data_IF_101425205605
#
_entry.id   IF_101425205605
#
_cell.length_a   1.000
_cell.length_b   1.000
_cell.length_c   1.000
_cell.angle_alpha   90.00
_cell.angle_beta   90.00
_cell.angle_gamma   90.00
#
_symmetry.space_group_name_H-M   'P 1'
#
loop_
_entity.id
_entity.type
_entity.pdbx_description
1 polymer ?
#
# COMPACT_ATOMS: atom_id res chain seq x y z
N UNK A 1 -12.65 -7.76 6.50
CA UNK A 1 -11.26 -6.73 6.90
C UNK A 1 -10.42 -7.96 6.42
N UNK A 2 -9.17 -7.70 5.36
CA UNK A 2 -8.00 -8.29 5.24
C UNK A 2 -6.95 -7.24 6.12
N UNK A 3 -5.98 -8.82 6.70
CA UNK A 3 -4.97 -8.16 7.43
C UNK A 3 -3.62 -7.92 6.41
N UNK A 4 -2.81 -6.97 6.28
CA UNK A 4 -1.96 -6.79 6.08
C UNK A 4 -1.22 -7.71 4.95
N UNK A 5 -0.60 -8.82 5.67
CA UNK A 5 -0.35 -10.11 4.77
C UNK A 5 -1.12 -11.20 3.56
N UNK A 6 -2.35 -10.88 4.07
CA UNK A 6 -3.61 -11.09 3.40
C UNK A 6 -3.88 -10.19 2.33
N UNK A 7 -3.55 -9.11 2.45
CA UNK A 7 -3.64 -7.93 1.19
C UNK A 7 -2.59 -7.67 0.58
N UNK A 8 -1.06 -8.07 0.93
CA UNK A 8 -0.22 -8.51 0.67
C UNK A 8 0.16 -9.72 -0.62
N UNK A 9 -0.76 -10.99 -0.52
CA UNK A 9 -0.80 -12.03 -1.20
C UNK A 9 -1.91 -11.60 -1.97
N UNK A 10 -2.82 -11.12 -1.75
CA UNK A 10 -3.48 -10.77 -2.90
C UNK A 10 -3.30 -10.10 -4.03
N UNK A 11 -2.44 -8.68 -3.40
CA UNK A 11 -1.50 -8.01 -4.55
C UNK A 11 -0.36 -8.82 -5.15
N UNK A 12 0.23 -9.88 -4.91
CA UNK A 12 1.16 -10.64 -5.28
C UNK A 12 0.50 -11.68 -6.42
N UNK A 13 -0.99 -11.95 -6.17
CA UNK A 13 -1.25 -12.78 -7.08
C UNK A 13 -2.19 -12.44 -8.46
N UNK A 14 -2.10 -10.65 -8.12
CA UNK A 14 -2.23 -9.81 -9.06
C UNK A 14 -4.07 -9.74 -9.19
N UNK A 15 -4.09 -8.70 -10.20
CA UNK A 15 -5.78 -8.87 -10.66
C UNK A 15 -6.50 -7.78 -9.63
N UNK A 16 -5.42 -7.11 -8.68
CA UNK A 16 -6.27 -5.90 -7.83
C UNK A 16 -6.06 -4.74 -8.87
N UNK A 17 -6.87 -4.01 -8.95
CA UNK A 17 -7.21 -2.91 -9.31
C UNK A 17 -7.12 -1.39 -8.77
N UNK A 18 -7.71 -2.14 -7.40
CA UNK A 18 -7.98 -1.26 -6.33
C UNK A 18 -7.64 -1.89 -4.76
N UNK A 19 -7.57 -0.86 -4.41
CA UNK A 19 -7.06 -1.58 -2.69
C UNK A 19 -7.48 -0.47 -1.82
N UNK A 20 -8.55 -0.24 -1.18
CA UNK A 20 -8.40 1.06 -0.10
C UNK A 20 -7.66 0.38 1.43
N UNK A 21 -7.04 0.93 2.37
CA UNK A 21 -6.35 1.00 3.48
C UNK A 21 -6.48 1.91 4.67
N UNK A 22 -6.90 1.39 5.40
CA UNK A 22 -6.96 1.69 7.43
C UNK A 22 -5.20 1.50 7.48
N UNK A 23 -4.64 2.32 8.20
CA UNK A 23 -3.58 2.90 9.34
C UNK A 23 -3.93 1.55 10.57
N UNK A 24 -4.85 1.68 11.11
CA UNK A 24 -5.37 0.96 12.13
C UNK A 24 -6.19 -0.56 12.11
N UNK A 25 -5.71 -1.25 11.92
CA UNK A 25 -6.09 -2.32 11.48
C UNK A 25 -7.40 -3.26 13.03
N UNK A 26 -6.82 -2.54 13.83
CA UNK A 26 -6.69 -3.22 15.44
C UNK A 26 -5.96 -4.34 16.15
N UNK A 27 -5.10 -4.67 15.37
CA UNK A 27 -3.95 -5.18 16.17
C UNK A 27 -3.03 -4.88 15.11
N UNK A 28 -1.94 -4.33 15.83
CA UNK A 28 -0.77 -3.54 15.06
C UNK A 28 0.71 -5.06 15.45
N UNK A 29 0.77 -5.98 16.22
CA UNK A 29 1.46 -6.81 16.11
C UNK A 29 1.26 -7.88 14.73
N UNK A 30 -0.05 -7.82 14.17
CA UNK A 30 -0.19 -8.19 12.65
C UNK A 30 0.30 -7.03 11.82
N UNK A 31 0.51 -6.15 11.92
CA UNK A 31 1.21 -4.97 11.25
C UNK A 31 -0.08 -4.17 11.03
N UNK A 32 0.06 -3.17 10.10
CA UNK A 32 -0.82 -1.99 9.84
C UNK A 32 -1.34 -1.54 8.04
N UNK A 33 -1.78 -0.86 8.13
CA UNK A 33 -2.05 -0.28 6.57
C UNK A 33 -0.42 0.19 5.87
N UNK A 34 -0.13 0.73 6.94
CA UNK A 34 1.35 1.06 5.96
C UNK A 34 1.71 0.48 6.17
N UNK A 35 2.61 -0.90 6.78
CA UNK A 35 3.11 -2.15 5.89
C UNK A 35 2.64 -2.46 4.17
N UNK A 36 1.29 -2.48 4.13
CA UNK A 36 0.99 -2.52 2.96
C UNK A 36 2.17 -1.72 1.75
N UNK A 37 1.45 -0.51 2.04
CA UNK A 37 2.45 0.75 1.60
C UNK A 37 3.64 0.62 1.39
N UNK A 38 4.42 0.21 2.73
CA UNK A 38 5.63 -0.45 2.68
C UNK A 38 5.90 -0.97 1.43
N UNK A 39 5.54 -2.40 1.93
CA UNK A 39 5.22 -3.79 0.65
C UNK A 39 5.65 -2.86 -0.73
N UNK A 40 4.41 -2.47 -1.18
CA UNK A 40 4.18 -2.05 -2.73
C UNK A 40 5.32 -0.71 -3.25
N UNK A 41 6.05 -0.29 -2.12
CA UNK A 41 6.93 0.68 -2.53
C UNK A 41 8.32 -0.30 -3.40
N UNK A 42 8.22 -0.83 -2.27
CA UNK A 42 9.72 -2.02 -2.20
C UNK A 42 9.24 -2.95 -3.55
N UNK A 43 8.23 -3.69 -3.63
CA UNK A 43 7.82 -4.36 -5.01
C UNK A 43 8.01 -3.79 -6.13
N UNK A 44 6.88 -1.92 -6.40
CA UNK A 44 7.73 -1.51 -7.62
C UNK A 44 8.76 -0.67 -7.71
N UNK A 45 9.79 -0.82 -6.85
CA UNK A 45 11.28 -0.31 -6.91
C UNK A 45 11.92 -1.30 -7.33
N UNK A 46 12.02 -3.14 -6.78
CA UNK A 46 12.64 -3.71 -6.60
C UNK A 46 12.23 -4.58 -7.96
N UNK A 47 10.78 -5.00 -8.43
CA UNK A 47 10.39 -5.97 -9.14
C UNK A 47 9.50 -5.37 -10.25
N UNK A 48 9.43 -4.32 -10.45
CA UNK A 48 8.91 -3.26 -11.30
C UNK A 48 6.88 -4.02 -10.92
N UNK A 49 6.39 -3.97 -9.93
CA UNK A 49 5.32 -4.29 -9.79
C UNK A 49 4.59 -3.31 -10.22
N UNK A 50 3.11 -3.48 -11.02
CA UNK A 50 2.20 -2.04 -11.11
C UNK A 50 1.36 -2.08 -9.76
N UNK A 51 1.41 -1.16 -9.21
CA UNK A 51 0.62 -0.61 -8.41
C UNK A 51 -1.00 -0.49 -8.72
N UNK A 52 -1.61 -1.16 -7.84
CA UNK A 52 -3.28 -0.32 -7.87
C UNK A 52 -3.71 1.00 -7.68
N UNK A 53 -5.15 1.04 -7.81
CA UNK A 53 -5.48 2.41 -7.24
C UNK A 53 -5.54 2.57 -5.52
N UNK A 54 -4.86 3.32 -4.99
CA UNK A 54 -4.84 3.49 -3.85
C UNK A 54 -5.51 4.47 -2.81
N UNK A 55 -5.85 4.15 -2.03
CA UNK A 55 -6.93 5.05 -1.49
C UNK A 55 -7.17 4.41 0.20
N UNK A 56 -6.93 6.03 0.94
CA UNK A 56 -6.90 5.84 2.45
C UNK A 56 -7.62 6.28 3.36
N UNK A 57 -8.34 5.82 4.31
CA UNK A 57 -9.47 6.27 4.79
C UNK A 57 -9.07 6.40 6.43
N UNK A 58 -8.46 6.39 6.61
CA UNK A 58 -7.47 6.42 8.10
C UNK A 58 -8.09 7.62 8.74
N UNK A 59 -8.46 7.33 10.17
CA UNK A 59 -8.95 8.98 11.11
C UNK A 59 -7.51 9.19 11.60
N UNK A 60 -6.92 8.45 11.92
CA UNK A 60 -5.42 9.12 12.24
C UNK A 60 -5.18 9.95 10.97
N UNK A 61 -5.02 11.30 10.91
CA UNK A 61 -4.60 12.41 10.23
C UNK A 61 -2.79 12.39 10.44
N UNK A 62 -2.18 12.07 11.18
CA UNK A 62 -0.72 12.01 10.96
C UNK A 62 -0.26 10.51 10.20
N UNK A 63 -1.15 9.27 10.71
CA UNK A 63 -1.00 8.09 10.18
C UNK A 63 -1.75 8.39 8.41
N UNK A 64 -2.50 8.85 8.22
CA UNK A 64 -2.92 9.42 7.13
C UNK A 64 -2.08 10.20 5.73
N UNK A 65 -1.38 11.17 6.59
CA UNK A 65 -0.24 12.52 6.09
C UNK A 65 0.82 11.16 5.49
N UNK A 66 1.68 10.08 6.32
CA UNK A 66 2.00 9.37 6.00
C UNK A 66 2.12 8.24 4.81
N UNK A 67 0.78 7.62 5.19
CA UNK A 67 0.65 6.80 3.73
C UNK A 67 0.68 7.48 2.39
N UNK A 68 -0.09 8.56 2.70
CA UNK A 68 -0.54 9.24 1.71
C UNK A 68 1.39 9.94 1.08
N UNK A 69 1.95 9.88 1.74
CA UNK A 69 3.11 10.41 0.99
C UNK A 69 4.24 9.27 0.43
N UNK A 70 3.56 7.65 1.22
CA UNK A 70 4.57 6.87 1.02
C UNK A 70 3.89 6.48 -0.69
N UNK A 71 2.44 6.70 -0.79
CA UNK A 71 1.55 6.87 -1.70
C UNK A 71 2.42 7.44 -2.94
N UNK A 72 2.52 8.54 -2.53
CA UNK A 72 3.01 9.48 -3.83
C UNK A 72 4.41 8.71 -4.02
N UNK A 73 5.29 8.43 -3.43
CA UNK A 73 6.84 7.91 -3.63
C UNK A 73 6.26 6.63 -4.23
N UNK A 74 5.41 5.93 -4.21
CA UNK A 74 5.01 4.59 -5.21
C UNK A 74 4.46 5.42 -6.84
N UNK A 75 3.71 6.06 -7.17
CA UNK A 75 3.62 6.45 -7.99
C UNK A 75 4.33 7.39 -8.59
N UNK A 76 5.61 7.94 -8.13
CA UNK A 76 7.02 8.81 -8.45
C UNK A 76 7.66 7.26 -8.99
N UNK A 77 7.93 6.36 -8.16
CA UNK A 77 8.49 5.25 -8.71
C UNK A 77 7.81 4.26 -9.94
N UNK A 78 7.02 4.36 -10.01
CA UNK A 78 5.66 3.79 -10.79
C UNK A 78 6.05 4.37 -12.56
N UNK A 79 6.50 6.21 -12.93
CA UNK A 79 6.14 7.07 -13.85
C UNK A 79 7.32 6.90 -14.18
N UNK A 80 8.71 6.76 -13.51
CA UNK A 80 9.92 6.44 -13.73
C UNK A 80 10.24 5.22 -14.39
N UNK A 81 9.60 4.24 -13.95
CA UNK A 81 9.50 3.12 -15.08
C UNK A 81 8.93 2.95 -16.43
N UNK A 82 8.66 3.92 -16.93
CA UNK A 82 7.80 3.67 -18.02
C UNK A 82 6.68 3.26 -17.97
N UNK A 83 6.02 2.31 -17.04
CA UNK A 83 4.36 2.25 -17.24
C UNK A 83 3.35 2.94 -17.20
#
# INVERSE_FOLDING_TARGET
>A
MYWPDEAIRLLEAGGVEEISLDHDLGNDERGTGYDVIVWMEKAVALRGFKPPRIVVHSANSAARARMTAGIEAIKSLAGRQGI
#
